data_IF_125608158983
#
_entry.id   IF_125608158983
#
_cell.length_a   1.000
_cell.length_b   1.000
_cell.length_c   1.000
_cell.angle_alpha   90.00
_cell.angle_beta   90.00
_cell.angle_gamma   90.00
#
_symmetry.space_group_name_H-M   'P 1'
#
loop_
_entity.id
_entity.type
_entity.pdbx_description
1 polymer ?
#
# COMPACT_ATOMS: atom_id res chain seq x y z
N UNK A 1 -13.62 -31.83 -8.10
CA UNK A 1 -13.01 -31.23 -7.98
C UNK A 1 -13.44 -29.68 -8.50
N UNK A 2 -13.63 -28.47 -7.24
CA UNK A 2 -14.29 -27.82 -7.98
C UNK A 2 -12.73 -26.88 -7.91
N UNK A 3 -12.47 -25.93 -9.01
CA UNK A 3 -11.77 -25.16 -9.82
C UNK A 3 -11.18 -23.51 -8.81
N UNK A 4 -10.80 -23.68 -7.79
CA UNK A 4 -10.72 -22.48 -6.68
C UNK A 4 -10.26 -21.46 -8.03
N UNK A 5 -11.38 -20.62 -8.53
CA UNK A 5 -11.22 -19.57 -9.42
C UNK A 5 -10.44 -18.28 -8.72
N UNK A 6 -9.78 -17.74 -8.09
CA UNK A 6 -9.10 -16.26 -7.71
C UNK A 6 -7.58 -16.63 -7.57
N UNK A 7 -7.18 -17.43 -7.88
CA UNK A 7 -5.33 -17.09 -8.14
C UNK A 7 -5.29 -15.72 -9.39
N UNK A 8 -5.31 -14.98 -8.77
CA UNK A 8 -4.99 -13.68 -9.31
C UNK A 8 -3.59 -13.70 -9.88
N UNK A 9 -3.82 -14.92 -11.62
CA UNK A 9 -2.55 -14.34 -12.61
C UNK A 9 -1.52 -13.70 -13.32
N UNK A 10 -2.32 -12.20 -12.68
CA UNK A 10 -2.24 -11.08 -13.75
C UNK A 10 -0.77 -11.15 -12.70
N UNK A 11 0.90 -11.16 -13.43
CA UNK A 11 1.98 -10.88 -12.71
C UNK A 11 1.75 -8.79 -12.35
N UNK A 12 2.07 -8.78 -10.97
CA UNK A 12 1.90 -7.58 -10.18
C UNK A 12 3.19 -6.73 -11.11
N UNK A 13 2.29 -6.16 -11.88
CA UNK A 13 3.51 -4.57 -12.19
C UNK A 13 4.66 -3.63 -11.12
N UNK A 14 5.69 -4.08 -11.13
CA UNK A 14 6.47 -2.97 -10.51
C UNK A 14 6.62 -1.81 -10.97
N UNK A 15 6.53 -0.54 -10.21
CA UNK A 15 6.54 0.55 -10.53
C UNK A 15 7.40 1.79 -9.40
N UNK A 16 8.33 2.40 -9.66
CA UNK A 16 8.71 3.23 -8.30
C UNK A 16 8.17 4.86 -8.34
N UNK A 17 8.17 5.48 -7.62
CA UNK A 17 7.69 6.63 -7.44
C UNK A 17 9.01 7.59 -6.78
N UNK A 18 9.36 8.49 -7.16
CA UNK A 18 10.28 9.62 -6.37
C UNK A 18 9.61 10.50 -5.47
N UNK A 19 10.04 10.61 -4.44
CA UNK A 19 8.98 11.20 -3.32
C UNK A 19 10.22 12.19 -2.43
N UNK A 20 10.13 12.98 -1.88
CA UNK A 20 11.39 13.64 -1.04
C UNK A 20 11.09 13.29 0.15
N UNK A 21 12.55 13.67 0.82
CA UNK A 21 12.85 12.58 2.10
C UNK A 21 11.35 13.29 2.65
N UNK A 22 11.49 14.06 3.26
CA UNK A 22 10.39 14.17 4.15
C UNK A 22 8.95 13.67 3.96
N UNK A 23 8.45 13.14 2.98
CA UNK A 23 7.46 12.36 2.18
C UNK A 23 7.75 10.98 2.56
N UNK A 24 8.92 10.23 2.09
CA UNK A 24 9.22 9.05 2.78
C UNK A 24 9.30 9.00 4.21
N UNK A 25 9.85 9.90 4.95
CA UNK A 25 9.84 9.52 6.22
C UNK A 25 8.17 9.66 6.68
N UNK A 26 7.19 10.29 6.39
CA UNK A 26 6.54 10.15 6.88
C UNK A 26 6.00 9.19 6.90
N UNK A 27 6.12 8.11 5.53
CA UNK A 27 5.47 7.11 4.92
C UNK A 27 6.08 6.00 6.13
N UNK A 28 7.30 5.90 6.24
CA UNK A 28 8.13 4.64 7.22
C UNK A 28 7.24 5.20 8.39
N UNK A 29 6.88 6.27 9.16
CA UNK A 29 6.10 6.70 10.24
C UNK A 29 4.91 6.06 10.16
N UNK A 30 4.17 6.03 9.43
CA UNK A 30 2.92 5.36 9.01
C UNK A 30 2.70 4.06 8.93
N UNK A 31 3.57 3.25 8.06
CA UNK A 31 4.45 2.12 8.07
C UNK A 31 4.54 1.44 9.72
N UNK A 32 5.16 1.92 10.49
CA UNK A 32 5.49 1.72 11.87
C UNK A 32 4.51 1.66 12.71
N UNK A 33 3.56 2.64 12.54
CA UNK A 33 1.88 2.99 13.48
C UNK A 33 1.02 1.79 13.15
N UNK A 34 0.62 1.33 11.68
CA UNK A 34 0.29 0.34 11.68
C UNK A 34 0.44 -1.06 12.06
N UNK A 35 2.23 -1.36 11.95
CA UNK A 35 2.37 -2.23 12.49
C UNK A 35 2.47 -2.53 14.12
N UNK A 36 2.54 -0.86 14.86
CA UNK A 36 1.85 -1.81 16.02
C UNK A 36 0.39 -1.46 16.95
N UNK A 37 0.24 -0.93 15.70
CA UNK A 37 -1.89 -1.06 15.94
C UNK A 37 -2.42 -2.61 15.50
N UNK A 38 -1.35 -3.27 14.69
CA UNK A 38 -2.48 -4.11 14.37
C UNK A 38 -1.64 -5.67 14.88
N UNK A 39 0.19 -5.60 15.16
CA UNK A 39 0.41 -6.44 15.23
C UNK A 39 1.48 -6.97 13.81
N UNK A 40 1.11 -6.64 13.05
CA UNK A 40 1.36 -7.22 11.68
C UNK A 40 1.86 -6.52 10.95
N UNK A 41 3.04 -6.96 10.38
CA UNK A 41 3.93 -6.75 9.44
C UNK A 41 4.07 -5.98 8.19
N UNK A 42 3.94 -5.23 7.87
CA UNK A 42 3.62 -4.81 6.50
C UNK A 42 5.16 -4.05 5.31
N UNK A 43 5.14 -4.36 3.76
CA UNK A 43 6.23 -3.65 3.56
C UNK A 43 5.79 -2.01 3.41
N UNK A 44 6.77 -1.72 2.92
CA UNK A 44 6.86 -0.36 2.59
C UNK A 44 5.69 0.27 1.26
N UNK A 45 5.94 -0.89 0.50
CA UNK A 45 4.96 -0.97 -1.07
C UNK A 45 3.42 -0.75 -0.62
N UNK A 46 2.97 -1.77 0.85
CA UNK A 46 1.41 -2.17 1.20
C UNK A 46 1.47 -0.55 1.56
N UNK A 47 2.51 -0.15 2.64
CA UNK A 47 2.03 1.27 3.22
C UNK A 47 1.67 2.12 2.24
N UNK A 48 3.00 2.41 1.16
CA UNK A 48 2.44 3.50 0.49
C UNK A 48 1.04 3.68 -0.43
N UNK A 49 0.86 2.26 -0.71
CA UNK A 49 -0.17 1.81 -1.73
C UNK A 49 -1.55 1.91 -1.06
N UNK A 50 -1.59 1.75 0.62
CA UNK A 50 -2.89 1.90 1.29
C UNK A 50 -3.14 3.77 1.37
N UNK A 51 -1.79 4.67 1.53
CA UNK A 51 -2.17 5.93 1.16
C UNK A 51 -2.72 6.40 0.07
N UNK A 52 -1.85 5.93 -1.02
CA UNK A 52 -2.37 6.31 -2.42
C UNK A 52 -3.81 6.03 -2.96
N UNK A 53 -4.15 4.43 -2.38
CA UNK A 53 -5.67 4.60 -2.68
C UNK A 53 -6.89 5.10 -2.03
N UNK A 54 -6.32 5.81 -0.45
CA UNK A 54 -7.28 6.67 0.41
C UNK A 54 -7.22 8.08 -0.39
N UNK A 55 -5.88 8.50 -0.75
CA UNK A 55 -5.89 9.93 -1.62
C UNK A 55 -6.72 10.07 -3.13
N UNK A 56 -6.64 8.85 -3.62
CA UNK A 56 -7.47 8.69 -4.77
C UNK A 56 -9.08 8.46 -4.93
N UNK A 57 -9.54 8.06 -3.39
CA UNK A 57 -10.63 7.78 -2.99
C UNK A 57 -11.37 9.23 -3.33
N UNK A 58 -10.99 9.85 -2.32
CA UNK A 58 -10.68 10.88 -1.80
C UNK A 58 -11.24 12.53 -2.77
N UNK A 59 -9.83 12.23 -3.87
CA UNK A 59 -10.14 12.53 -4.86
C UNK A 59 -11.14 12.35 -6.32
N UNK A 60 -11.49 11.09 -6.15
CA UNK A 60 -12.72 11.08 -6.78
C UNK A 60 -13.73 11.40 -6.64
N UNK A 61 -13.96 11.65 -5.47
CA UNK A 61 -15.29 11.70 -4.85
C UNK A 61 -15.74 13.64 -4.70
N UNK A 62 -14.56 13.83 -5.07
CA UNK A 62 -14.59 15.75 -5.47
C UNK A 62 -14.77 15.76 -6.94
#
# INVERSE_FOLDING_TARGET
MQANTLEATTPKERFTVVAERDLLTAIEAHKQRIEQQTGLRITMSQAAAGLLRRGLEVASAA
#
